data_IF_162128164022
#
_entry.id   IF_162128164022
#
_cell.length_a   1.000
_cell.length_b   1.000
_cell.length_c   1.000
_cell.angle_alpha   90.00
_cell.angle_beta   90.00
_cell.angle_gamma   90.00
#
_symmetry.space_group_name_H-M   'P 1'
#
loop_
_entity.id
_entity.type
_entity.pdbx_description
1 polymer ?
#
# COMPACT_ATOMS: atom_id res chain seq x y z
N UNK A 1 -7.15 6.60 32.45
CA UNK A 1 -6.63 5.67 31.45
C UNK A 1 -7.86 4.59 31.48
N UNK A 2 -9.05 4.76 31.32
CA UNK A 2 -10.20 3.40 31.66
C UNK A 2 -9.57 2.15 31.22
N UNK A 3 -10.47 1.27 31.11
CA UNK A 3 -10.04 -0.45 31.10
C UNK A 3 -10.82 -0.09 29.34
N UNK A 4 -12.12 0.54 29.34
CA UNK A 4 -12.33 0.46 27.58
C UNK A 4 -11.17 1.36 26.86
N UNK A 5 -10.40 2.55 27.07
CA UNK A 5 -9.12 2.80 26.46
C UNK A 5 -8.03 2.02 26.19
N UNK A 6 -8.01 1.18 27.45
CA UNK A 6 -6.51 0.20 27.50
C UNK A 6 -6.91 -0.66 26.26
N UNK A 7 -8.13 -1.18 26.39
CA UNK A 7 -8.57 -2.32 25.23
C UNK A 7 -8.89 -1.98 23.71
N UNK A 8 -9.20 -0.39 23.69
CA UNK A 8 -8.94 0.16 22.31
C UNK A 8 -7.36 0.35 21.72
N UNK A 9 -6.60 0.76 22.64
CA UNK A 9 -5.59 1.03 22.15
C UNK A 9 -5.00 -0.01 21.77
N UNK A 10 -4.57 -1.67 22.07
CA UNK A 10 -4.34 -2.99 22.43
C UNK A 10 -5.44 -3.33 20.89
N UNK A 11 -6.54 -3.27 20.39
CA UNK A 11 -7.59 -3.16 19.23
C UNK A 11 -6.64 -2.96 18.25
N UNK A 12 -6.40 -1.44 18.25
CA UNK A 12 -5.88 -0.27 17.08
C UNK A 12 -4.10 -1.08 16.66
N UNK A 13 -3.39 -1.22 17.99
CA UNK A 13 -2.27 -2.37 17.54
C UNK A 13 -2.13 -2.96 16.93
N UNK A 14 -3.02 -4.35 17.45
CA UNK A 14 -3.42 -5.37 16.58
C UNK A 14 -3.50 -5.14 14.53
N UNK A 15 -4.56 -4.12 14.43
CA UNK A 15 -5.22 -3.81 13.32
C UNK A 15 -3.49 -3.00 12.61
N UNK A 16 -2.72 -2.28 13.43
CA UNK A 16 -1.60 -1.98 12.93
C UNK A 16 -0.90 -2.74 11.61
N UNK A 17 -0.21 -3.83 13.11
CA UNK A 17 0.45 -4.91 12.57
C UNK A 17 -0.13 -5.43 11.09
N UNK A 18 -1.55 -5.81 11.79
CA UNK A 18 -2.12 -6.74 10.52
C UNK A 18 -2.11 -5.46 8.93
N UNK A 19 -2.52 -4.38 9.00
CA UNK A 19 -1.67 -3.51 7.49
C UNK A 19 -0.77 -3.59 7.33
N UNK A 20 0.52 -3.23 8.34
CA UNK A 20 2.05 -3.65 7.79
C UNK A 20 2.40 -5.17 7.23
N UNK A 21 1.82 -6.20 7.62
CA UNK A 21 1.64 -7.45 7.51
C UNK A 21 0.89 -7.74 5.78
N UNK A 22 0.23 -6.79 5.80
CA UNK A 22 -0.68 -6.65 4.39
C UNK A 22 0.22 -5.91 3.48
N UNK A 23 1.02 -4.46 3.75
CA UNK A 23 1.92 -4.05 2.76
C UNK A 23 2.92 -4.93 2.42
N UNK A 24 3.88 -5.39 3.35
CA UNK A 24 4.62 -6.11 3.01
C UNK A 24 4.24 -7.69 1.95
N UNK A 25 2.74 -7.96 2.00
CA UNK A 25 2.71 -8.66 1.59
C UNK A 25 2.57 -8.17 -0.19
N UNK A 26 2.14 -7.08 -0.29
CA UNK A 26 1.99 -6.68 -1.58
C UNK A 26 3.55 -6.18 -2.45
N UNK A 27 4.29 -5.85 -1.39
CA UNK A 27 5.79 -5.72 -1.83
C UNK A 27 6.42 -6.96 -1.87
N UNK A 28 5.97 -8.17 -1.49
CA UNK A 28 6.48 -9.15 -2.14
C UNK A 28 6.18 -9.89 -3.40
N UNK A 29 4.69 -9.66 -3.69
CA UNK A 29 4.20 -10.09 -5.28
C UNK A 29 4.15 -8.77 -6.13
N UNK A 30 5.06 -7.97 -5.81
CA UNK A 30 5.25 -6.68 -7.13
C UNK A 30 5.93 -7.58 -8.35
N UNK A 31 6.85 -8.40 -8.12
CA UNK A 31 7.67 -8.73 -8.98
C UNK A 31 6.73 -9.91 -10.42
N UNK A 32 5.85 -10.39 -10.17
CA UNK A 32 5.12 -11.55 -10.17
C UNK A 32 3.95 -10.91 -11.07
N UNK A 33 3.63 -9.34 -10.65
CA UNK A 33 2.48 -8.78 -11.56
C UNK A 33 3.00 -8.62 -13.28
N UNK A 34 1.88 -8.97 -13.95
CA UNK A 34 2.48 -8.90 -15.47
C UNK A 34 1.31 -8.17 -16.25
N UNK A 35 0.46 -8.18 -15.64
CA UNK A 35 -0.86 -7.43 -16.64
C UNK A 35 -1.82 -6.14 -15.96
N UNK A 36 -2.21 -5.15 -16.48
CA UNK A 36 -2.25 -4.00 -16.08
C UNK A 36 -3.57 -4.49 -14.83
N UNK A 37 -4.44 -5.17 -15.25
CA UNK A 37 -5.27 -5.17 -14.30
C UNK A 37 -4.79 -5.62 -13.04
N UNK A 38 -4.43 -6.99 -13.11
CA UNK A 38 -3.59 -6.75 -11.10
C UNK A 38 -2.80 -6.05 -10.96
N UNK A 39 -2.10 -5.14 -11.43
CA UNK A 39 -1.44 -4.18 -11.02
C UNK A 39 -2.54 -2.84 -10.42
N UNK A 40 -3.64 -2.84 -11.36
CA UNK A 40 -4.30 -1.61 -11.04
C UNK A 40 -5.10 -2.07 -10.00
N UNK A 41 -5.54 -3.38 -9.95
CA UNK A 41 -6.15 -3.83 -8.26
C UNK A 41 -5.16 -3.91 -7.38
N UNK A 42 -3.95 -4.19 -7.34
CA UNK A 42 -2.68 -3.42 -6.69
C UNK A 42 -2.86 -2.56 -5.79
N UNK A 43 -2.55 -1.48 -6.51
CA UNK A 43 -2.78 -0.09 -6.44
C UNK A 43 -3.96 0.17 -5.45
N UNK A 44 -5.41 -0.38 -6.23
CA UNK A 44 -6.23 0.28 -4.72
C UNK A 44 -6.61 -0.53 -3.56
N UNK A 45 -5.67 -1.58 -3.40
CA UNK A 45 -6.06 -2.31 -1.82
C UNK A 45 -4.53 -1.83 -1.82
N UNK A 46 -3.40 -1.31 -2.25
CA UNK A 46 -2.60 -0.24 -1.49
C UNK A 46 -2.83 0.95 -1.01
N UNK A 47 -3.97 2.02 -1.23
CA UNK A 47 -4.53 3.05 -1.10
C UNK A 47 -5.58 3.07 0.21
N UNK A 48 -6.34 1.92 0.16
CA UNK A 48 -7.23 1.36 1.40
C UNK A 48 -5.99 1.09 2.61
N UNK A 49 -5.42 0.75 2.74
CA UNK A 49 -4.58 0.04 3.48
C UNK A 49 -3.80 1.32 4.37
N UNK A 50 -3.16 2.41 3.43
CA UNK A 50 -2.86 3.70 3.69
C UNK A 50 -3.88 4.50 4.97
N UNK A 51 -5.16 4.78 4.00
CA UNK A 51 -6.17 4.75 4.95
C UNK A 51 -6.50 4.31 5.82
N UNK A 52 -7.00 3.15 5.84
CA UNK A 52 -6.75 2.16 7.30
C UNK A 52 -5.70 2.63 8.37
N UNK A 53 -4.69 2.75 7.79
CA UNK A 53 -3.39 3.12 8.59
C UNK A 53 -3.47 4.63 9.26
N UNK A 54 -3.97 6.09 8.01
CA UNK A 54 -4.01 7.06 8.69
C UNK A 54 -5.14 7.20 9.82
N UNK A 55 -6.16 6.85 9.43
CA UNK A 55 -7.65 6.65 10.27
C UNK A 55 -6.85 5.70 11.55
N UNK A 56 -6.19 5.00 11.84
CA UNK A 56 -5.70 4.46 13.26
C UNK A 56 -5.33 5.07 13.66
N UNK A 57 -3.66 6.20 13.08
CA UNK A 57 -3.16 6.75 13.55
C UNK A 57 -3.72 8.33 14.43
N UNK A 58 -4.89 8.83 13.82
CA UNK A 58 -6.02 9.57 14.12
C UNK A 58 -6.64 9.23 15.47
N UNK A 59 -6.48 8.41 15.77
CA UNK A 59 -7.02 7.72 17.26
C UNK A 59 -6.32 7.28 18.31
N UNK A 60 -4.63 7.34 17.55
CA UNK A 60 -3.62 6.75 18.78
C UNK A 60 -2.70 7.48 18.96
N UNK A 61 -2.11 8.70 19.13
CA UNK A 61 -0.90 9.21 19.18
C UNK A 61 0.31 8.47 18.77
N UNK A 62 0.72 8.37 17.21
CA UNK A 62 1.59 7.08 16.68
C UNK A 62 2.68 7.83 17.19
N UNK A 63 4.14 7.18 17.53
CA UNK A 63 5.21 7.30 17.70
C UNK A 63 5.51 7.48 16.29
N UNK A 64 5.59 8.90 16.04
CA UNK A 64 6.26 9.61 14.57
C UNK A 64 6.91 9.13 13.70
N UNK A 65 8.28 8.29 14.47
CA UNK A 65 8.83 7.50 13.28
C UNK A 65 8.36 5.97 13.24
N UNK A 66 7.01 5.48 13.05
CA UNK A 66 6.33 4.61 13.16
C UNK A 66 5.44 4.99 11.64
N UNK A 67 4.89 6.02 11.71
CA UNK A 67 3.96 6.95 10.88
C UNK A 67 5.03 6.80 9.46
N UNK A 68 6.03 7.89 9.69
CA UNK A 68 7.12 7.83 8.56
C UNK A 68 7.51 6.92 8.27
N UNK A 69 7.73 5.98 8.26
CA UNK A 69 8.34 4.37 8.22
C UNK A 69 7.28 3.51 7.14
N UNK A 70 5.68 4.14 7.82
CA UNK A 70 5.22 3.55 7.07
C UNK A 70 4.70 4.18 5.52
N UNK A 71 4.40 5.41 5.91
CA UNK A 71 4.27 6.31 4.31
C UNK A 71 5.59 6.44 3.69
N UNK A 72 6.28 6.19 3.81
CA UNK A 72 7.62 5.66 3.10
C UNK A 72 7.81 4.78 2.48
N UNK A 73 7.03 3.26 3.11
CA UNK A 73 6.88 2.33 2.26
C UNK A 73 5.89 2.40 1.20
N UNK A 74 4.61 3.11 1.60
CA UNK A 74 3.60 3.34 0.96
C UNK A 74 4.03 4.01 -0.19
N UNK A 75 4.76 5.14 -0.52
CA UNK A 75 4.93 5.81 -0.93
C UNK A 75 6.21 5.07 -2.08
N UNK A 76 6.89 4.77 -1.73
CA UNK A 76 8.09 3.44 -2.97
C UNK A 76 7.12 2.47 -3.38
N UNK A 77 6.37 2.08 -2.54
CA UNK A 77 5.70 1.11 -3.40
C UNK A 77 4.77 1.54 -4.54
N UNK A 78 3.92 2.54 -4.20
CA UNK A 78 2.87 3.43 -4.82
C UNK A 78 3.61 3.72 -6.49
N UNK A 79 4.76 4.49 -5.73
CA UNK A 79 5.88 4.61 -7.25
C UNK A 79 5.93 3.39 -8.44
N UNK A 80 6.69 2.52 -7.26
CA UNK A 80 6.96 1.05 -8.29
C UNK A 80 6.09 0.81 -9.14
N UNK A 81 4.89 0.62 -8.49
CA UNK A 81 3.25 -0.01 -9.00
C UNK A 81 2.78 1.27 -10.19
N UNK A 82 3.22 2.38 -10.82
CA UNK A 82 2.80 3.35 -11.05
C UNK A 82 4.10 3.12 -12.59
N UNK A 83 5.06 3.19 -12.01
CA UNK A 83 6.30 2.67 -13.16
C UNK A 83 5.61 1.43 -13.89
N UNK A 84 5.72 0.28 -13.31
CA UNK A 84 5.34 -0.52 -14.00
C UNK A 84 3.94 -0.67 -14.58
N UNK A 85 3.24 0.08 -14.46
CA UNK A 85 1.44 0.24 -15.22
C UNK A 85 2.11 1.66 -16.58
N UNK A 86 3.27 2.39 -16.71
CA UNK A 86 3.77 2.96 -17.23
C UNK A 86 4.46 1.97 -18.66
N UNK A 87 5.34 1.27 -17.98
CA UNK A 87 5.68 0.58 -18.59
C UNK A 87 5.32 -0.66 -19.81
N UNK A 88 3.93 -1.11 -19.08
CA UNK A 88 3.33 -1.84 -20.20
C UNK A 88 2.29 -1.06 -20.84
N UNK A 89 1.66 0.36 -20.58
CA UNK A 89 1.77 1.35 -21.47
C UNK A 89 2.49 1.65 -23.02
N UNK A 90 3.67 1.39 -22.51
CA UNK A 90 4.66 1.72 -23.58
C UNK A 90 4.79 1.06 -24.48
N UNK A 91 4.85 -0.34 -23.58
CA UNK A 91 4.75 -1.98 -24.39
C UNK A 91 3.39 -2.15 -25.66
N UNK A 92 2.08 -1.50 -25.19
CA UNK A 92 1.40 -1.83 -25.95
C UNK A 92 1.38 -0.43 -26.84
N UNK A 93 1.77 0.59 -27.15
CA UNK A 93 1.47 1.58 -27.87
C UNK A 93 2.59 0.87 -28.74
N UNK A 94 3.95 0.83 -28.62
CA UNK A 94 4.90 0.15 -29.44
C UNK A 94 4.70 -1.20 -30.60
N UNK A 95 3.62 -1.64 -29.75
CA UNK A 95 3.36 -3.13 -30.38
C UNK A 95 2.38 -2.65 -31.69
N UNK A 96 1.43 -1.54 -31.81
CA UNK A 96 0.43 -0.92 -32.37
C UNK A 96 0.92 -0.17 -33.34
N UNK A 97 2.32 0.79 -33.29
CA UNK A 97 2.90 1.77 -34.37
C UNK A 97 3.85 0.41 -35.43
N UNK A 98 4.34 -0.64 -35.06
CA UNK A 98 4.90 -1.39 -36.26
C UNK A 98 4.08 -2.47 -36.72
N UNK A 99 2.64 -2.03 -37.14
CA UNK A 99 1.99 -2.73 -38.23
C UNK A 99 1.94 -2.07 -39.46
N UNK A 100 2.28 -0.64 -39.29
CA UNK A 100 2.28 0.28 -40.58
C UNK A 100 3.68 0.30 -41.48
#
# INVERSE_FOLDING_TARGET
MSETEKAQMAQNRIARGRIKASLTRLESSFAELNTKNEISIRLFRLDNLFKEFEGLDSTLSLEESELEEFEKSYFNLNAKFKDKLDELKVLNLSRTTKIL
#
